data_IF_454612875376
#
_entry.id   IF_454612875376
#
_cell.length_a   1.000
_cell.length_b   1.000
_cell.length_c   1.000
_cell.angle_alpha   90.00
_cell.angle_beta   90.00
_cell.angle_gamma   90.00
#
_symmetry.space_group_name_H-M   'P 1'
#
loop_
_entity.id
_entity.type
_entity.pdbx_description
1 polymer ?
#
# COMPACT_ATOMS: atom_id res chain seq x y z
N UNK A 1 -28.90 1.23 16.12
CA UNK A 1 -27.89 -0.13 16.56
C UNK A 1 -27.23 -0.46 14.71
N UNK A 2 -26.33 -0.78 15.51
CA UNK A 2 -25.06 -1.37 14.69
C UNK A 2 -25.27 -2.54 13.72
N UNK A 3 -25.70 -2.59 12.67
CA UNK A 3 -25.61 -3.52 11.46
C UNK A 3 -24.14 -4.56 11.13
N UNK A 4 -24.22 -5.40 11.66
CA UNK A 4 -22.99 -6.67 11.18
C UNK A 4 -22.71 -6.49 9.68
N UNK A 5 -21.63 -6.03 9.18
CA UNK A 5 -21.48 -6.17 7.90
C UNK A 5 -21.14 -7.31 7.46
N UNK A 6 -21.29 -7.78 6.31
CA UNK A 6 -20.72 -9.14 5.30
C UNK A 6 -20.31 -8.62 4.31
N UNK A 7 -19.28 -9.02 3.87
CA UNK A 7 -18.14 -8.76 2.92
C UNK A 7 -18.11 -9.27 1.46
N UNK A 8 -19.13 -9.97 0.68
CA UNK A 8 -18.76 -10.57 -0.42
C UNK A 8 -18.33 -9.76 -1.88
N UNK A 9 -17.72 -10.87 -2.31
CA UNK A 9 -17.07 -10.56 -3.96
C UNK A 9 -18.38 -10.07 -4.35
N UNK A 10 -18.65 -9.25 -5.51
CA UNK A 10 -19.16 -8.40 -6.83
C UNK A 10 -18.89 -9.10 -8.16
N UNK A 11 -20.39 -9.34 -8.44
CA UNK A 11 -21.48 -9.79 -8.30
C UNK A 11 -22.12 -10.81 -7.40
N UNK A 12 -22.34 -10.34 -6.23
CA UNK A 12 -23.33 -11.48 -5.36
C UNK A 12 -24.62 -11.83 -5.99
N UNK A 13 -24.71 -13.34 -5.67
CA UNK A 13 -25.77 -14.22 -6.16
C UNK A 13 -26.70 -13.97 -5.53
N UNK A 14 -28.42 -13.22 -5.80
CA UNK A 14 -30.04 -13.44 -5.68
C UNK A 14 -30.25 -14.05 -4.47
N UNK A 15 -30.02 -15.31 -3.79
CA UNK A 15 -29.93 -16.46 -3.03
C UNK A 15 -28.93 -15.27 -1.73
N UNK A 16 -27.80 -15.83 -2.34
CA UNK A 16 -26.62 -14.96 -1.17
C UNK A 16 -26.99 -13.62 -0.45
N UNK A 17 -27.59 -12.69 -1.28
CA UNK A 17 -27.96 -11.81 -1.07
C UNK A 17 -29.26 -11.76 -0.44
N UNK A 18 -30.27 -12.60 -0.58
CA UNK A 18 -31.29 -12.90 0.21
C UNK A 18 -31.18 -13.38 2.03
N UNK A 19 -30.54 -14.20 1.95
CA UNK A 19 -29.86 -14.99 2.98
C UNK A 19 -29.38 -13.72 4.10
N UNK A 20 -28.38 -13.04 3.61
CA UNK A 20 -27.77 -11.73 4.20
C UNK A 20 -28.25 -10.43 4.80
N UNK A 21 -29.48 -10.31 3.98
CA UNK A 21 -30.18 -9.39 4.10
C UNK A 21 -31.74 -10.17 5.31
N UNK A 22 -31.88 -11.21 5.20
CA UNK A 22 -32.88 -11.86 6.10
C UNK A 22 -32.06 -11.82 8.13
N UNK A 23 -31.01 -12.17 7.66
CA UNK A 23 -30.34 -12.29 8.77
C UNK A 23 -29.82 -10.42 9.28
N UNK A 24 -30.60 -9.91 8.72
CA UNK A 24 -30.14 -8.59 9.09
C UNK A 24 -29.09 -7.71 8.46
N UNK A 25 -27.66 -8.37 7.69
CA UNK A 25 -26.38 -8.12 7.43
C UNK A 25 -26.77 -6.24 6.56
N UNK A 26 -25.88 -5.62 6.52
CA UNK A 26 -25.46 -4.82 5.68
C UNK A 26 -24.55 -5.72 4.53
N UNK A 27 -24.77 -5.71 3.32
CA UNK A 27 -23.80 -6.36 2.04
C UNK A 27 -22.85 -5.55 1.67
N UNK A 28 -21.73 -5.37 1.74
CA UNK A 28 -20.90 -4.78 1.49
C UNK A 28 -19.97 -5.54 0.47
N UNK A 29 -19.45 -4.85 -0.80
CA UNK A 29 -18.32 -5.38 -1.65
C UNK A 29 -17.23 -5.87 -0.62
N UNK A 30 -16.36 -7.23 -1.35
CA UNK A 30 -15.56 -7.60 -0.21
C UNK A 30 -14.37 -6.93 -0.49
N UNK A 31 -13.67 -5.91 -1.46
CA UNK A 31 -13.07 -4.96 -1.74
C UNK A 31 -12.71 -3.82 -0.73
N UNK A 32 -14.12 -3.47 -0.07
CA UNK A 32 -14.21 -2.71 1.15
C UNK A 32 -14.24 -3.63 2.54
N UNK A 33 -13.32 -4.72 2.48
CA UNK A 33 -13.21 -5.06 4.05
C UNK A 33 -12.00 -4.54 4.18
N UNK A 34 -11.99 -4.10 5.81
CA UNK A 34 -10.70 -3.76 6.04
C UNK A 34 -9.83 -4.49 6.44
N UNK A 35 -10.13 -6.19 6.70
CA UNK A 35 -9.47 -6.54 7.32
C UNK A 35 -8.84 -8.09 5.78
N UNK A 36 -9.58 -7.68 4.44
CA UNK A 36 -8.59 -8.55 3.21
C UNK A 36 -7.48 -7.80 3.15
N UNK A 37 -7.09 -6.69 3.52
CA UNK A 37 -5.95 -6.35 3.45
C UNK A 37 -4.77 -6.06 4.59
N UNK A 38 -5.14 -7.42 5.58
CA UNK A 38 -4.34 -7.67 6.83
C UNK A 38 -3.53 -9.23 6.47
N UNK A 39 -2.76 -9.25 5.43
CA UNK A 39 -1.42 -10.29 5.20
C UNK A 39 -0.81 -9.29 4.28
N UNK A 40 -0.82 -8.16 4.10
CA UNK A 40 0.57 -7.09 4.09
C UNK A 40 0.06 -5.79 4.80
N UNK A 41 0.56 -4.91 6.12
CA UNK A 41 0.76 -3.57 5.89
C UNK A 41 1.62 -3.16 4.78
N UNK A 42 0.99 -3.29 3.79
CA UNK A 42 1.22 -2.49 2.95
C UNK A 42 0.40 -1.07 2.96
N UNK A 43 1.30 -0.44 3.70
CA UNK A 43 1.32 1.42 3.80
C UNK A 43 1.22 1.71 1.97
N UNK A 44 0.10 2.37 1.50
CA UNK A 44 -0.87 2.33 -0.08
C UNK A 44 1.05 2.76 -0.57
N UNK A 45 0.53 2.28 -1.88
CA UNK A 45 1.01 2.87 -2.77
C UNK A 45 1.92 4.20 -2.78
N UNK A 46 3.13 3.87 -2.24
CA UNK A 46 3.81 5.35 -1.62
C UNK A 46 5.25 4.77 -1.35
N UNK A 47 6.32 5.02 -1.96
CA UNK A 47 7.60 5.22 -1.89
C UNK A 47 7.79 5.29 -0.20
N UNK A 48 8.71 4.15 0.55
CA UNK A 48 9.00 4.41 1.54
C UNK A 48 10.62 5.16 2.13
N UNK A 49 9.68 6.11 2.52
CA UNK A 49 10.81 7.11 2.90
C UNK A 49 12.01 6.99 3.90
N UNK A 50 11.39 6.19 4.52
CA UNK A 50 12.70 5.77 5.72
C UNK A 50 13.97 4.67 4.86
N UNK A 51 13.01 3.82 4.04
CA UNK A 51 14.19 2.64 3.51
C UNK A 51 14.92 3.57 2.57
N UNK A 52 14.24 4.72 1.85
CA UNK A 52 15.18 5.98 0.79
C UNK A 52 16.13 6.55 1.31
N UNK A 53 15.79 7.32 2.88
CA UNK A 53 16.41 7.91 3.47
C UNK A 53 17.63 6.97 3.96
N UNK A 54 17.56 5.71 4.32
CA UNK A 54 18.66 4.41 4.70
C UNK A 54 19.82 4.09 3.73
N UNK A 55 19.14 4.14 2.45
CA UNK A 55 20.16 3.66 1.26
C UNK A 55 20.97 4.91 1.10
N UNK A 56 19.80 6.43 1.05
CA UNK A 56 21.15 7.84 0.80
C UNK A 56 22.08 7.82 1.53
N UNK A 57 21.79 7.64 2.84
CA UNK A 57 22.75 7.49 3.80
C UNK A 57 24.17 6.70 3.99
N UNK A 58 23.50 5.67 3.34
CA UNK A 58 24.94 4.13 2.99
C UNK A 58 25.73 5.02 1.95
N UNK A 59 25.00 5.37 0.70
CA UNK A 59 25.81 5.88 -0.19
C UNK A 59 26.65 7.06 0.20
N UNK A 60 26.39 7.45 1.39
CA UNK A 60 27.23 9.05 1.63
C UNK A 60 26.36 9.99 1.12
N UNK A 61 25.24 10.11 0.47
CA UNK A 61 24.29 11.04 -0.32
C UNK A 61 24.11 11.99 0.73
N UNK A 62 24.08 12.96 0.77
CA UNK A 62 23.58 14.30 2.09
C UNK A 62 22.16 14.49 1.29
N UNK A 63 21.14 14.12 2.57
CA UNK A 63 19.46 15.05 1.77
C UNK A 63 18.97 15.33 2.89
N UNK A 64 18.39 16.28 2.78
CA UNK A 64 17.73 17.39 3.89
C UNK A 64 16.67 16.63 4.18
N UNK A 65 16.75 16.95 5.87
CA UNK A 65 15.52 15.91 6.62
C UNK A 65 14.25 16.20 6.79
N UNK A 66 13.89 17.50 5.61
CA UNK A 66 12.70 17.71 5.28
C UNK A 66 12.61 17.91 3.86
N UNK A 67 13.42 16.95 2.80
CA UNK A 67 13.43 16.55 1.65
C UNK A 67 11.84 16.14 1.76
N UNK A 68 11.33 16.89 0.48
CA UNK A 68 9.81 16.26 -0.01
C UNK A 68 10.07 14.61 -0.80
N UNK A 69 8.86 13.63 -0.76
CA UNK A 69 9.15 12.81 -0.81
C UNK A 69 9.25 12.29 -2.30
N UNK A 70 8.96 13.20 -3.37
CA UNK A 70 9.49 13.01 -4.81
C UNK A 70 11.02 13.49 -5.60
N UNK A 71 11.44 14.46 -4.38
CA UNK A 71 12.75 14.15 -4.69
C UNK A 71 13.83 13.17 -3.76
N UNK A 72 13.27 12.55 -2.82
CA UNK A 72 13.98 11.68 -1.95
C UNK A 72 13.56 10.69 -2.84
N UNK A 73 13.03 10.16 -3.74
CA UNK A 73 12.96 9.29 -4.87
C UNK A 73 13.55 9.54 -6.09
N UNK A 74 13.72 10.62 -6.13
CA UNK A 74 14.78 10.94 -7.46
C UNK A 74 16.43 10.65 -6.75
N UNK A 75 16.74 11.21 -5.75
CA UNK A 75 18.11 11.17 -5.41
C UNK A 75 18.44 9.69 -4.74
N UNK A 76 17.43 8.60 -4.75
CA UNK A 76 17.86 7.58 -4.66
C UNK A 76 17.79 6.80 -5.70
N UNK A 77 16.66 7.13 -6.62
CA UNK A 77 16.93 6.63 -8.29
C UNK A 77 18.37 6.84 -8.62
N UNK A 78 18.92 7.99 -8.59
CA UNK A 78 20.19 8.38 -9.02
C UNK A 78 20.79 8.07 -8.80
N UNK A 79 21.33 7.51 -6.88
CA UNK A 79 22.33 6.79 -6.48
C UNK A 79 22.15 5.27 -6.85
N UNK A 80 20.71 4.87 -7.19
CA UNK A 80 20.82 3.86 -7.62
C UNK A 80 21.23 3.21 -8.82
N UNK A 81 21.27 4.16 -10.24
CA UNK A 81 21.77 4.20 -10.87
C UNK A 81 23.22 4.82 -11.41
N UNK A 82 24.15 5.15 -10.30
CA UNK A 82 25.00 5.70 -10.69
C UNK A 82 26.16 4.37 -9.93
N UNK A 83 25.19 3.73 -9.18
CA UNK A 83 25.16 1.97 -8.95
C UNK A 83 25.72 1.41 -9.80
N UNK A 84 24.56 1.00 -10.78
CA UNK A 84 24.15 0.17 -11.37
C UNK A 84 25.33 0.60 -12.81
N UNK A 85 25.93 2.01 -13.06
CA UNK A 85 26.92 2.14 -14.18
C UNK A 85 27.96 2.05 -13.20
N UNK A 86 28.64 2.19 -12.19
CA UNK A 86 30.40 1.41 -11.77
C UNK A 86 30.34 0.31 -11.58
N UNK A 87 29.21 -0.43 -12.34
CA UNK A 87 29.30 -1.92 -12.58
C UNK A 87 30.02 -3.00 -13.70
N UNK A 88 30.56 -1.83 -14.50
CA UNK A 88 30.86 -2.44 -15.86
C UNK A 88 32.38 -1.59 -15.88
N UNK A 89 33.30 -1.90 -15.02
CA UNK A 89 35.09 -2.38 -15.31
C UNK A 89 35.70 -3.57 -15.66
#
# INVERSE_FOLDING_TARGET
MKKEIAYEEHPVSPERKAELREQGYKIIDARFDPNRGTVEKAEGDGFDAEAAKAYLKEKGVSFSANIGEKKLMKLVEEAKAAEAESGQE
#
